data_IF_571595635217
#
_entry.id   IF_571595635217
#
_cell.length_a   1.000
_cell.length_b   1.000
_cell.length_c   1.000
_cell.angle_alpha   90.00
_cell.angle_beta   90.00
_cell.angle_gamma   90.00
#
_symmetry.space_group_name_H-M   'P 1'
#
loop_
_entity.id
_entity.type
_entity.pdbx_description
1 polymer ?
#
# COMPACT_ATOMS: atom_id res chain seq x y z
N UNK A 1 15.37 4.83 12.96
CA UNK A 1 14.74 4.44 14.03
C UNK A 1 13.31 3.82 13.61
N UNK A 2 12.17 3.65 14.44
CA UNK A 2 10.81 3.56 14.15
C UNK A 2 9.95 4.56 15.16
N UNK A 3 8.97 4.58 14.30
CA UNK A 3 7.52 4.92 14.99
C UNK A 3 6.62 3.99 15.30
N UNK A 4 5.48 3.79 16.05
CA UNK A 4 4.11 2.93 16.41
C UNK A 4 2.65 3.61 16.05
N UNK A 5 2.51 3.30 15.00
CA UNK A 5 1.29 3.89 14.96
C UNK A 5 -0.23 2.81 15.90
N UNK A 6 -1.15 3.14 16.76
CA UNK A 6 -2.04 2.30 16.80
C UNK A 6 -3.03 2.28 16.09
N UNK A 7 -3.15 1.21 15.53
CA UNK A 7 -4.14 0.51 14.99
C UNK A 7 -5.20 -0.41 15.63
N UNK A 8 -6.41 -0.32 15.53
CA UNK A 8 -7.62 -1.11 16.11
C UNK A 8 -7.48 -2.47 15.63
N UNK A 9 -7.41 -2.84 14.76
CA UNK A 9 -6.89 -4.46 14.12
C UNK A 9 -5.89 -4.74 14.47
N UNK A 10 -4.63 -4.28 14.20
CA UNK A 10 -3.17 -4.55 14.54
C UNK A 10 -2.60 -4.32 15.79
N UNK A 11 -3.11 -3.82 16.77
CA UNK A 11 -3.42 -3.08 17.91
C UNK A 11 -1.76 -1.89 17.44
N UNK A 12 -0.44 -2.26 17.15
CA UNK A 12 1.17 -1.39 17.01
C UNK A 12 1.31 -1.97 15.22
N UNK A 13 1.39 -0.96 14.25
CA UNK A 13 2.01 -1.30 13.48
C UNK A 13 3.39 -0.49 13.43
N UNK A 14 4.07 -1.25 13.21
CA UNK A 14 5.98 -0.29 13.29
C UNK A 14 6.23 0.17 11.60
N UNK A 15 6.31 1.66 11.95
CA UNK A 15 7.15 1.98 10.81
C UNK A 15 8.64 2.89 10.54
N UNK A 16 9.36 2.18 9.77
CA UNK A 16 11.21 2.64 9.50
C UNK A 16 10.96 3.86 8.67
N UNK A 17 12.11 4.19 9.06
CA UNK A 17 12.76 5.59 8.38
C UNK A 17 12.17 5.80 7.44
N UNK A 18 12.45 4.92 6.18
CA UNK A 18 11.67 5.29 5.14
C UNK A 18 10.19 5.17 4.61
N UNK A 19 9.81 4.06 5.57
CA UNK A 19 8.50 4.06 5.15
C UNK A 19 7.68 5.18 5.95
N UNK A 20 8.36 5.64 6.90
CA UNK A 20 7.71 6.90 7.35
C UNK A 20 7.71 7.98 6.39
N UNK A 21 8.96 8.72 5.73
CA UNK A 21 8.70 9.62 4.64
C UNK A 21 8.33 9.42 3.26
N UNK A 22 7.77 8.24 2.86
CA UNK A 22 6.87 8.02 2.09
C UNK A 22 5.42 7.70 2.95
N UNK A 23 5.17 7.27 3.92
CA UNK A 23 3.79 7.61 4.82
C UNK A 23 3.45 9.34 4.73
N UNK A 24 4.63 10.11 5.56
CA UNK A 24 3.92 11.35 5.09
C UNK A 24 4.16 12.06 3.90
N UNK A 25 4.24 11.36 2.58
CA UNK A 25 4.51 11.53 1.41
C UNK A 25 2.94 12.52 0.86
N UNK A 26 2.32 13.35 0.06
CA UNK A 26 1.10 13.76 -0.12
C UNK A 26 0.04 12.45 -0.69
N UNK A 27 1.34 12.07 -1.83
CA UNK A 27 -0.21 10.57 -2.13
C UNK A 27 -0.44 9.83 -1.22
N UNK A 28 0.37 9.61 0.03
CA UNK A 28 0.00 8.35 0.75
C UNK A 28 -0.92 8.92 2.57
N UNK A 29 -0.59 10.64 2.41
CA UNK A 29 -1.78 11.44 3.32
C UNK A 29 -2.86 12.04 2.65
N UNK A 30 -3.15 11.84 1.06
CA UNK A 30 -4.05 11.74 0.27
C UNK A 30 -4.98 10.54 0.67
N UNK A 31 -4.70 9.50 0.84
CA UNK A 31 -5.32 8.38 1.55
C UNK A 31 -6.25 8.60 2.59
N UNK A 32 -6.40 9.32 3.36
CA UNK A 32 -6.82 9.79 4.68
C UNK A 32 -8.41 10.16 4.27
N UNK A 33 -8.74 11.01 3.13
CA UNK A 33 -9.62 11.47 2.04
C UNK A 33 -10.86 10.45 1.33
N UNK A 34 -9.86 9.17 0.88
CA UNK A 34 -10.46 8.27 0.25
C UNK A 34 -10.82 7.40 1.10
N UNK A 35 -12.58 7.26 1.14
CA UNK A 35 -13.33 6.18 2.38
C UNK A 35 -13.14 4.81 1.52
N UNK A 36 -12.62 3.52 2.03
CA UNK A 36 -12.37 2.39 1.45
C UNK A 36 -13.53 2.35 1.00
N UNK A 37 -14.54 2.03 1.67
CA UNK A 37 -15.93 1.00 0.91
C UNK A 37 -16.68 2.55 0.28
N UNK A 38 -16.31 3.13 -0.42
CA UNK A 38 -16.94 4.42 -0.80
C UNK A 38 -18.39 5.17 -0.16
N UNK A 39 -19.53 5.39 -0.77
CA UNK A 39 -20.35 5.32 0.18
C UNK A 39 -20.91 4.12 0.88
N UNK A 40 -20.97 3.44 1.27
CA UNK A 40 -21.36 2.45 1.90
C UNK A 40 -21.70 2.88 3.66
N UNK A 41 -20.87 3.66 3.88
CA UNK A 41 -20.85 4.94 4.77
C UNK A 41 -22.62 5.63 5.17
N UNK A 42 -23.33 5.40 4.08
CA UNK A 42 -24.70 5.71 3.98
C UNK A 42 -25.69 4.60 4.45
N UNK A 43 -25.74 3.46 4.49
CA UNK A 43 -25.89 2.23 4.79
C UNK A 43 -25.35 1.76 5.96
N UNK A 44 -24.43 1.94 5.92
CA UNK A 44 -23.33 1.48 7.36
C UNK A 44 -22.79 2.71 8.24
N UNK A 45 -22.95 3.26 9.32
CA UNK A 45 -22.69 4.75 9.62
C UNK A 45 -21.19 4.64 9.83
N UNK A 46 -20.85 2.96 10.65
CA UNK A 46 -19.21 3.42 11.16
C UNK A 46 -18.20 2.40 10.03
N UNK A 47 -18.98 2.71 8.70
CA UNK A 47 -17.76 2.73 8.03
C UNK A 47 -17.32 3.69 7.18
N UNK A 48 -16.21 4.36 8.64
CA UNK A 48 -15.36 5.56 7.78
C UNK A 48 -14.37 5.41 7.68
N UNK A 49 -13.92 4.28 7.73
CA UNK A 49 -12.34 3.70 7.57
C UNK A 49 -11.78 4.27 6.35
N UNK A 50 -10.17 4.62 6.04
CA UNK A 50 -10.14 5.64 4.95
C UNK A 50 -9.03 4.46 4.33
N UNK A 51 -8.56 4.78 3.39
CA UNK A 51 -7.48 3.43 2.39
C UNK A 51 -6.06 4.04 2.91
N UNK A 52 -6.21 5.09 3.64
CA UNK A 52 -4.56 5.18 4.65
C UNK A 52 -4.43 4.44 5.50
N UNK A 53 -5.27 4.06 6.83
CA UNK A 53 -5.24 3.29 7.58
C UNK A 53 -5.43 1.88 7.26
N UNK A 54 -5.89 0.83 5.80
CA UNK A 54 -5.84 0.07 5.54
C UNK A 54 -4.27 -0.53 4.81
N UNK A 55 -3.80 0.85 3.86
CA UNK A 55 -2.00 0.64 3.46
C UNK A 55 -1.54 0.38 4.85
N UNK A 56 -1.43 1.09 5.77
CA UNK A 56 -0.93 0.67 6.84
C UNK A 56 -0.78 -0.80 7.85
N UNK A 57 -2.18 -1.18 7.86
CA UNK A 57 -2.37 -2.70 7.47
C UNK A 57 -1.66 -3.93 7.03
N UNK A 58 -2.08 -3.42 5.34
CA UNK A 58 -1.69 -4.04 4.33
C UNK A 58 0.32 -4.58 4.61
N UNK A 59 0.14 -3.08 4.81
CA UNK A 59 2.20 -2.95 5.22
C UNK A 59 2.43 -4.04 6.46
N UNK A 60 1.87 -3.84 7.12
CA UNK A 60 2.01 -4.79 8.76
C UNK A 60 2.10 -6.00 8.29
N UNK A 61 0.81 -6.37 7.56
CA UNK A 61 0.60 -8.16 6.95
C UNK A 61 1.27 -8.37 6.13
N UNK A 62 2.00 -7.87 5.12
CA UNK A 62 2.74 -8.00 3.99
C UNK A 62 4.06 -8.82 4.69
N UNK A 63 4.52 -7.82 5.80
CA UNK A 63 5.94 -7.95 5.98
C UNK A 63 5.59 -9.05 7.18
N UNK A 64 4.60 -9.56 7.67
CA UNK A 64 4.19 -10.88 8.96
C UNK A 64 3.93 -12.26 7.68
N UNK A 65 3.71 -11.93 6.80
CA UNK A 65 3.15 -12.70 5.25
C UNK A 65 4.68 -13.18 5.14
N UNK A 66 5.63 -12.65 5.03
CA UNK A 66 6.85 -12.56 4.49
C UNK A 66 7.91 -13.24 5.14
N UNK A 67 7.68 -12.84 6.46
CA UNK A 67 8.35 -13.48 7.69
C UNK A 67 8.22 -15.08 8.15
N UNK A 68 6.77 -15.43 7.90
CA UNK A 68 5.83 -17.11 8.09
C UNK A 68 6.32 -17.62 6.98
N UNK A 69 6.27 -17.13 6.00
CA UNK A 69 7.08 -17.99 4.73
C UNK A 69 8.55 -18.42 4.93
N UNK A 70 9.03 -17.86 5.76
CA UNK A 70 10.57 -18.21 6.22
C UNK A 70 11.59 -17.64 5.54
N UNK A 71 10.81 -16.56 5.03
CA UNK A 71 11.93 -15.13 4.19
C UNK A 71 12.47 -14.79 4.96
N UNK A 72 14.16 -14.60 4.50
CA UNK A 72 15.07 -13.91 5.84
C UNK A 72 16.30 -12.68 5.09
N UNK A 73 15.41 -13.04 3.28
CA UNK A 73 16.08 -11.42 2.73
C UNK A 73 15.54 -10.46 3.50
N UNK A 74 16.88 -9.36 3.98
CA UNK A 74 15.97 -8.09 4.80
C UNK A 74 15.93 -6.79 3.86
N UNK A 75 16.41 -6.66 2.35
CA UNK A 75 16.27 -5.83 1.33
C UNK A 75 14.72 -5.91 0.74
N UNK A 76 14.46 -7.23 0.85
CA UNK A 76 13.37 -7.92 0.08
C UNK A 76 11.84 -7.29 1.33
N UNK A 77 12.56 -7.67 2.43
CA UNK A 77 11.34 -7.83 3.14
C UNK A 77 10.57 -6.22 2.93
N UNK A 78 11.64 -5.45 3.14
CA UNK A 78 11.60 -3.44 3.21
C UNK A 78 10.90 -3.40 1.62
N UNK A 79 11.09 -3.91 0.77
CA UNK A 79 10.75 -4.11 -0.47
C UNK A 79 9.18 -4.32 -0.58
N UNK A 80 8.68 -5.31 -0.17
CA UNK A 80 7.40 -6.19 0.01
C UNK A 80 6.21 -4.70 0.97
N UNK A 81 6.86 -4.77 2.21
CA UNK A 81 6.05 -3.59 3.34
C UNK A 81 5.74 -2.87 2.47
N UNK A 82 7.06 -1.90 1.61
CA UNK A 82 6.32 -0.43 1.25
C UNK A 82 5.96 -0.91 -0.09
N UNK A 83 5.68 -2.41 -1.18
CA UNK A 83 4.88 -1.99 -1.74
C UNK A 83 3.12 -2.39 -1.57
N UNK A 84 3.52 -3.38 -0.33
CA UNK A 84 2.05 -3.31 0.76
C UNK A 84 1.72 -1.82 1.26
N UNK A 85 2.20 -0.66 1.71
CA UNK A 85 1.84 0.49 1.72
C UNK A 85 1.72 1.13 0.42
N UNK A 86 1.89 0.87 -0.70
CA UNK A 86 1.63 1.72 -2.31
C UNK A 86 0.86 1.35 -2.63
N UNK A 87 0.60 0.21 -2.26
CA UNK A 87 -0.35 -0.67 -3.38
C UNK A 87 -1.60 0.12 -3.62
N UNK A 88 -2.58 0.83 -2.66
CA UNK A 88 -3.91 2.03 -2.89
C UNK A 88 -3.66 2.42 -3.27
N UNK A 89 -2.48 3.38 -3.69
CA UNK A 89 -1.59 4.75 -3.78
C UNK A 89 -2.53 5.19 -5.15
N UNK A 90 -3.08 4.58 -5.97
CA UNK A 90 -3.51 4.76 -7.36
C UNK A 90 -5.31 5.14 -7.07
N UNK A 91 -5.83 4.45 -5.74
CA UNK A 91 -7.12 4.58 -5.71
C UNK A 91 -7.67 6.23 -6.37
N UNK A 92 -8.91 6.61 -6.38
CA UNK A 92 -9.07 7.48 -6.82
C UNK A 92 -10.59 8.52 -5.90
N UNK A 93 -11.12 8.90 -5.50
CA UNK A 93 -12.49 9.40 -4.93
C UNK A 93 -13.12 8.30 -5.42
N UNK A 94 -14.10 7.64 -4.24
CA UNK A 94 -15.28 6.78 -4.15
C UNK A 94 -14.86 5.82 -4.49
N UNK A 95 -13.31 5.64 -4.60
CA UNK A 95 -12.79 3.99 -4.84
C UNK A 95 -13.65 3.44 -6.34
N UNK A 96 -13.78 2.36 -6.61
CA UNK A 96 -14.25 1.49 -7.75
C UNK A 96 -15.33 2.28 -8.14
N UNK A 97 -16.17 3.14 -7.59
CA UNK A 97 -17.51 4.12 -8.57
C UNK A 97 -17.00 4.90 -9.17
N UNK A 98 -15.80 5.32 -9.01
CA UNK A 98 -15.28 6.04 -10.05
C UNK A 98 -14.05 5.49 -11.25
N UNK A 99 -13.75 4.07 -10.92
CA UNK A 99 -12.83 3.65 -11.93
C UNK A 99 -13.57 3.74 -12.92
N UNK A 100 -14.93 3.18 -12.98
CA UNK A 100 -16.02 3.10 -13.95
C UNK A 100 -15.97 4.46 -15.24
N UNK A 101 -16.20 5.37 -14.55
CA UNK A 101 -15.88 6.32 -15.33
C UNK A 101 -14.87 6.92 -16.17
N UNK A 102 -13.77 6.20 -15.41
CA UNK A 102 -12.46 6.98 -16.09
C UNK A 102 -11.97 5.98 -17.20
N UNK A 103 -12.40 4.74 -17.72
CA UNK A 103 -12.47 4.11 -18.90
C UNK A 103 -11.19 2.96 -18.20
N UNK A 104 -10.16 2.71 -19.24
CA UNK A 104 -9.38 1.41 -19.17
C UNK A 104 -8.33 2.08 -18.06
N UNK A 105 -8.54 3.23 -17.53
CA UNK A 105 -7.84 3.66 -16.23
C UNK A 105 -7.90 2.81 -14.71
N UNK A 106 -6.85 1.51 -14.68
CA UNK A 106 -6.79 0.53 -13.14
C UNK A 106 -6.91 1.55 -12.56
N UNK A 107 -6.80 1.55 -11.10
CA UNK A 107 -6.17 2.18 -9.89
C UNK A 107 -4.57 1.69 -10.21
N UNK A 108 -4.55 0.15 -10.45
CA UNK A 108 -2.77 -0.32 -10.89
C UNK A 108 -2.29 0.51 -11.78
N UNK A 109 -2.71 1.17 -12.61
CA UNK A 109 -1.89 2.15 -13.69
C UNK A 109 -2.03 3.02 -13.34
N UNK A 110 -2.83 4.13 -12.44
CA UNK A 110 -2.64 4.82 -11.55
C UNK A 110 -1.66 5.04 -10.62
N UNK A 111 -1.56 4.21 -9.69
CA UNK A 111 -0.85 3.96 -8.84
C UNK A 111 0.89 3.48 -9.07
N UNK A 112 1.05 3.55 -10.52
CA UNK A 112 2.29 3.15 -11.06
C UNK A 112 2.86 4.18 -11.35
N UNK A 113 1.78 5.01 -12.10
CA UNK A 113 1.90 6.42 -12.30
C UNK A 113 2.53 7.60 -11.08
N UNK A 114 1.72 7.35 -10.05
CA UNK A 114 2.19 8.27 -8.73
C UNK A 114 2.81 7.90 -8.16
N UNK A 115 3.60 6.53 -8.59
CA UNK A 115 4.64 6.05 -8.07
C UNK A 115 6.00 6.76 -8.60
N UNK A 116 5.80 6.99 -9.77
CA UNK A 116 7.25 7.37 -10.66
C UNK A 116 7.40 9.19 -10.76
N UNK A 117 5.46 9.63 -10.58
CA UNK A 117 5.54 11.16 -11.03
C UNK A 117 5.18 12.18 -9.57
N UNK A 118 4.72 11.18 -8.89
CA UNK A 118 4.45 12.62 -7.84
C UNK A 118 5.24 12.17 -6.55
N UNK A 119 6.46 11.79 -6.70
CA UNK A 119 7.30 12.44 -5.55
C UNK A 119 7.86 11.08 -4.70
N UNK A 120 7.62 10.31 -4.86
CA UNK A 120 7.54 8.79 -4.17
C UNK A 120 8.45 8.07 -4.83
N UNK A 121 8.77 8.62 -6.11
CA UNK A 121 10.20 8.52 -6.38
C UNK A 121 11.39 8.79 -6.39
N UNK A 122 11.66 10.35 -6.00
CA UNK A 122 12.86 10.42 -5.56
C UNK A 122 12.81 10.45 -3.82
N UNK A 123 11.29 10.31 -3.05
CA UNK A 123 11.62 9.53 -1.74
C UNK A 123 12.18 8.21 -1.65
N UNK A 124 12.18 7.41 -2.07
CA UNK A 124 12.44 5.93 -2.26
C UNK A 124 14.13 6.16 -2.75
N UNK A 125 14.55 7.07 -3.74
CA UNK A 125 15.87 7.25 -4.11
C UNK A 125 16.33 8.28 -2.80
N UNK A 126 15.89 8.62 -2.23
CA UNK A 126 16.66 9.39 -0.67
C UNK A 126 16.53 8.75 0.48
N UNK A 127 16.13 7.58 -0.03
CA UNK A 127 16.22 6.45 1.12
C UNK A 127 17.14 5.52 0.58
N UNK A 128 17.56 5.38 -0.56
CA UNK A 128 18.73 4.91 -1.32
C UNK A 128 17.95 3.19 -1.63
N UNK A 129 17.22 3.39 -1.95
CA UNK A 129 16.49 2.44 -2.94
C UNK A 129 17.35 2.58 -4.87
N UNK A 130 17.45 1.42 -5.54
CA UNK A 130 17.80 1.59 -6.39
C UNK A 130 16.63 1.34 -7.60
N UNK A 131 16.72 1.87 -9.22
CA UNK A 131 15.46 1.78 -10.09
C UNK A 131 14.90 0.51 -9.41
N UNK A 132 15.90 -0.19 -9.73
CA UNK A 132 15.59 -1.85 -9.63
C UNK A 132 14.91 -2.29 -8.71
N UNK A 133 15.05 -1.77 -7.31
CA UNK A 133 14.14 -1.85 -6.14
C UNK A 133 13.02 -1.82 -6.30
N UNK A 134 12.80 -0.16 -7.03
CA UNK A 134 11.43 0.51 -7.17
C UNK A 134 10.64 -0.20 -8.28
N UNK A 135 10.97 -0.72 -9.33
CA UNK A 135 10.61 -1.19 -10.61
C UNK A 135 10.31 -2.50 -9.45
N UNK A 136 10.31 -3.60 -8.47
CA UNK A 136 10.01 -4.11 -8.38
C UNK A 136 9.11 -4.10 -6.93
N UNK A 137 9.37 -2.97 -6.06
CA UNK A 137 8.11 -2.21 -5.81
C UNK A 137 6.76 -2.24 -6.60
N UNK A 138 6.92 -1.46 -7.62
CA UNK A 138 5.53 -1.69 -8.67
C UNK A 138 5.07 -2.94 -8.90
N UNK A 139 6.12 -3.66 -9.25
CA UNK A 139 5.31 -5.22 -9.27
C UNK A 139 4.65 -5.73 -8.48
N UNK A 140 5.36 -5.67 -7.14
CA UNK A 140 4.63 -6.17 -6.14
C UNK A 140 3.33 -5.72 -5.46
N UNK A 141 2.90 -4.45 -5.93
CA UNK A 141 1.93 -3.53 -5.56
C UNK A 141 1.20 -3.88 -6.61
N UNK A 142 1.29 -3.96 -7.91
CA UNK A 142 0.39 -3.83 -8.96
C UNK A 142 0.33 -4.74 -9.85
N UNK A 143 1.50 -5.68 -10.16
CA UNK A 143 0.78 -6.53 -11.05
C UNK A 143 0.78 -8.45 -10.31
N UNK A 144 0.05 -8.83 -11.12
CA UNK A 144 -0.41 -10.35 -10.62
C UNK A 144 -0.07 -11.41 -11.14
N UNK A 145 1.83 -11.09 -11.48
CA UNK A 145 2.42 -12.26 -11.71
C UNK A 145 3.40 -12.95 -11.04
N UNK A 146 3.73 -14.11 -10.82
CA UNK A 146 4.71 -14.18 -10.13
C UNK A 146 4.18 -15.28 -8.57
N UNK A 147 5.23 -15.19 -7.63
CA UNK A 147 5.08 -15.94 -6.01
C UNK A 147 4.88 -14.87 -5.53
N UNK A 148 5.84 -13.94 -5.59
CA UNK A 148 6.37 -12.48 -4.20
C UNK A 148 4.79 -12.30 -4.52
N UNK A 149 4.60 -11.68 -5.44
CA UNK A 149 3.20 -10.74 -5.58
C UNK A 149 2.09 -11.09 -4.72
N UNK A 150 1.60 -12.10 -4.86
CA UNK A 150 1.13 -13.16 -4.08
C UNK A 150 1.14 -12.73 -2.49
N UNK A 151 1.80 -12.27 -2.29
CA UNK A 151 2.03 -11.38 -0.74
C UNK A 151 1.11 -10.79 -0.75
N UNK A 152 0.93 -10.00 -1.61
CA UNK A 152 -0.01 -8.42 -1.30
C UNK A 152 -1.39 -8.89 -1.88
N UNK A 153 -1.37 -9.23 -3.01
CA UNK A 153 -2.52 -9.26 -3.81
C UNK A 153 -3.16 -10.61 -4.29
N UNK A 154 -2.66 -11.76 -3.83
CA UNK A 154 -2.86 -13.19 -3.90
C UNK A 154 -4.01 -13.41 -3.24
N UNK A 155 -4.92 -14.42 -3.47
CA UNK A 155 -6.18 -14.69 -2.90
C UNK A 155 -6.21 -14.56 -1.63
N UNK A 156 -5.76 -15.17 -0.70
CA UNK A 156 -4.69 -14.82 1.05
C UNK A 156 -3.80 -13.94 0.73
N UNK A 157 -3.64 -12.38 -0.14
CA UNK A 157 -2.73 -12.02 0.40
C UNK A 157 -2.59 -10.54 1.11
N UNK A 158 -2.06 -9.76 1.74
CA UNK A 158 -1.88 -9.11 2.72
C UNK A 158 -3.02 -8.00 2.58
N UNK A 159 -3.24 -7.38 1.70
CA UNK A 159 -4.79 -6.69 0.88
C UNK A 159 -5.96 -6.90 0.82
N UNK A 160 -6.29 -8.56 0.74
CA UNK A 160 -7.58 -9.13 1.30
C UNK A 160 -7.78 -9.35 2.70
N UNK A 161 -6.61 -9.51 3.35
CA UNK A 161 -6.61 -10.09 4.69
C UNK A 161 -7.12 -8.65 5.53
N UNK A 162 -6.79 -7.35 5.23
CA UNK A 162 -6.76 -6.51 6.19
C UNK A 162 -7.99 -5.32 6.19
N UNK A 163 -8.68 -5.67 4.26
CA UNK A 163 -10.30 -4.60 4.56
C UNK A 163 -10.79 -5.79 4.79
#
# INVERSE_FOLDING_TARGET
MFKEFSDPIHQLIKAYDCELKVIDSFPLQRLRFINQLGIAYLVFPSAQHSRFEHSLGTMELAGRIFESLGLRDKRLYQLVRLAGLLHDVGHTPFSHTTEVLLGDKSHESIGERVVYEEGILDTLRNCGYSYEDIELIVELAFKKGGNLPKIITGEFGADRMDY
#
